data_IF_993876722604
#
_entry.id   IF_993876722604
#
_cell.length_a   1.000
_cell.length_b   1.000
_cell.length_c   1.000
_cell.angle_alpha   90.00
_cell.angle_beta   90.00
_cell.angle_gamma   90.00
#
_symmetry.space_group_name_H-M   'P 1'
#
loop_
_entity.id
_entity.type
_entity.pdbx_description
1 polymer ?
#
# COMPACT_ATOMS: atom_id res chain seq x y z
N UNK A 1 22.34 -41.90 2.47
CA UNK A 1 23.54 -41.06 2.58
C UNK A 1 23.45 -40.22 1.52
N UNK A 2 21.99 -40.04 1.03
CA UNK A 2 21.59 -39.23 -0.37
C UNK A 2 22.44 -37.35 -0.59
N UNK A 3 23.06 -37.83 -1.36
CA UNK A 3 23.33 -36.49 -1.95
C UNK A 3 22.31 -36.39 -3.42
N UNK A 4 21.93 -35.02 -2.53
CA UNK A 4 20.67 -34.38 -2.71
C UNK A 4 21.34 -33.83 -4.14
N UNK A 5 20.62 -33.96 -5.50
CA UNK A 5 21.07 -33.29 -7.06
C UNK A 5 21.00 -31.83 -6.69
N UNK A 6 21.56 -31.32 -6.10
CA UNK A 6 21.92 -29.98 -6.44
C UNK A 6 22.57 -29.44 -7.96
N UNK A 7 23.22 -29.84 -8.73
CA UNK A 7 23.07 -30.22 -10.01
C UNK A 7 22.29 -29.70 -11.04
N UNK A 8 21.01 -30.58 -10.45
CA UNK A 8 20.27 -30.23 -11.49
C UNK A 8 19.51 -28.54 -11.66
N UNK A 9 19.14 -28.07 -10.81
CA UNK A 9 18.67 -26.54 -9.75
C UNK A 9 19.89 -25.51 -10.95
N UNK A 10 20.73 -25.56 -10.68
CA UNK A 10 21.35 -24.62 -11.33
C UNK A 10 21.43 -25.21 -13.36
N UNK A 11 21.65 -25.93 -13.69
CA UNK A 11 21.18 -26.25 -14.98
C UNK A 11 20.34 -25.57 -15.99
N UNK A 12 18.76 -25.38 -14.88
CA UNK A 12 17.77 -25.03 -15.46
C UNK A 12 17.74 -23.62 -15.08
N UNK A 13 18.96 -22.99 -15.18
CA UNK A 13 18.72 -21.66 -14.90
C UNK A 13 20.15 -20.66 -15.12
N UNK A 14 19.75 -21.18 -16.75
CA UNK A 14 21.11 -20.37 -17.37
C UNK A 14 21.10 -19.43 -17.93
N UNK A 15 21.63 -18.12 -18.34
CA UNK A 15 21.15 -16.87 -18.60
C UNK A 15 21.01 -15.93 -17.64
N UNK A 16 21.30 -14.84 -17.59
CA UNK A 16 21.05 -13.66 -17.26
C UNK A 16 19.49 -13.43 -16.03
N UNK A 17 18.27 -13.51 -17.26
CA UNK A 17 17.37 -13.51 -16.82
C UNK A 17 16.40 -14.35 -16.28
N UNK A 18 17.36 -15.66 -15.85
CA UNK A 18 16.73 -16.52 -14.89
C UNK A 18 17.65 -16.76 -13.11
N UNK A 19 18.75 -15.93 -13.48
CA UNK A 19 19.31 -15.84 -12.46
C UNK A 19 18.72 -14.76 -11.31
N UNK A 20 18.58 -16.03 -9.99
CA UNK A 20 17.95 -15.45 -8.94
C UNK A 20 17.82 -13.26 -8.42
N UNK A 21 19.26 -13.20 -8.54
CA UNK A 21 19.33 -11.93 -8.11
C UNK A 21 18.68 -11.20 -9.43
N UNK A 22 18.77 -10.93 -10.73
CA UNK A 22 18.34 -10.02 -11.58
C UNK A 22 17.07 -10.15 -11.40
N UNK A 23 16.55 -11.29 -11.47
CA UNK A 23 14.50 -11.35 -10.89
C UNK A 23 14.36 -10.10 -10.25
N UNK A 24 14.71 -10.96 -8.43
CA UNK A 24 14.83 -10.01 -8.00
C UNK A 24 15.09 -8.33 -7.92
N UNK A 25 16.09 -7.95 -8.59
CA UNK A 25 16.57 -6.50 -9.02
C UNK A 25 15.26 -5.40 -9.73
N UNK A 26 15.31 -6.63 -10.84
CA UNK A 26 14.14 -5.64 -12.13
C UNK A 26 12.96 -5.85 -11.54
N UNK A 27 12.09 -6.86 -9.73
CA UNK A 27 10.92 -6.70 -9.97
C UNK A 27 10.57 -5.89 -8.55
N UNK A 28 11.89 -5.11 -7.53
CA UNK A 28 12.31 -4.41 -6.98
C UNK A 28 12.23 -3.04 -7.53
N UNK A 29 13.07 -3.01 -8.43
CA UNK A 29 12.91 -1.71 -9.59
C UNK A 29 11.46 -1.34 -9.98
N UNK A 30 10.52 -2.34 -10.34
CA UNK A 30 9.65 -2.20 -11.12
C UNK A 30 8.71 -1.95 -9.83
N UNK A 31 8.25 -2.20 -8.66
CA UNK A 31 8.06 -1.87 -7.21
C UNK A 31 8.19 -0.65 -7.40
N UNK A 32 9.76 -0.29 -6.69
CA UNK A 32 10.22 1.22 -6.62
C UNK A 32 9.08 2.30 -7.56
N UNK A 33 8.89 2.04 -8.96
CA UNK A 33 8.16 2.69 -10.25
C UNK A 33 6.38 3.04 -9.83
N UNK A 34 6.10 1.60 -9.26
CA UNK A 34 4.71 2.17 -8.98
C UNK A 34 4.72 2.34 -7.39
N UNK A 35 5.15 2.70 -7.15
CA UNK A 35 5.08 3.31 -5.09
C UNK A 35 5.46 4.62 -5.56
N UNK A 36 6.72 4.83 -6.30
CA UNK A 36 6.98 6.78 -6.60
C UNK A 36 6.35 7.48 -7.23
N UNK A 37 5.22 6.67 -8.27
CA UNK A 37 4.25 7.45 -9.07
C UNK A 37 3.15 7.53 -8.03
N UNK A 38 2.90 6.67 -7.82
CA UNK A 38 1.58 6.33 -6.90
C UNK A 38 1.55 7.42 -6.01
N UNK A 39 2.74 7.65 -5.20
CA UNK A 39 2.38 8.50 -4.06
C UNK A 39 2.94 9.41 -4.50
N UNK A 40 3.25 9.93 -5.30
CA UNK A 40 3.80 11.28 -6.18
C UNK A 40 2.10 12.19 -6.33
N UNK A 41 1.48 11.48 -6.65
CA UNK A 41 -0.05 11.92 -7.22
C UNK A 41 -0.06 12.90 -6.03
N UNK A 42 -0.12 12.61 -4.85
CA UNK A 42 -0.76 13.68 -3.53
C UNK A 42 -0.12 14.89 -3.63
N UNK A 43 1.36 15.08 -4.10
CA UNK A 43 1.77 16.58 -4.07
C UNK A 43 1.76 16.97 -5.61
N UNK A 44 0.80 16.57 -6.58
CA UNK A 44 0.13 17.56 -7.72
C UNK A 44 -1.40 17.80 -7.05
N UNK A 45 -1.62 17.03 -6.28
CA UNK A 45 -3.17 17.39 -5.94
C UNK A 45 -3.52 18.69 -6.19
N UNK A 46 -2.94 19.44 -5.54
CA UNK A 46 -3.30 21.02 -5.27
C UNK A 46 -3.25 21.73 -6.49
N UNK A 47 -2.82 21.32 -7.73
CA UNK A 47 -3.03 22.00 -9.08
C UNK A 47 -4.13 20.88 -9.83
N UNK A 48 -3.69 19.98 -9.26
CA UNK A 48 -5.15 19.19 -10.38
C UNK A 48 -6.68 19.52 -9.49
N UNK A 49 -6.43 20.39 -8.23
CA UNK A 49 -7.84 20.53 -7.79
C UNK A 49 -7.89 21.84 -8.19
N UNK A 50 -6.92 22.97 -8.65
CA UNK A 50 -7.04 24.34 -9.04
C UNK A 50 -7.45 23.72 -10.48
N UNK A 51 -6.12 23.15 -11.57
CA UNK A 51 -7.46 22.96 -12.85
C UNK A 51 -8.27 22.66 -12.98
N UNK A 52 -9.19 21.84 -12.28
CA UNK A 52 -10.09 21.48 -12.42
C UNK A 52 -11.75 22.22 -11.83
N UNK A 53 -11.26 22.82 -10.60
CA UNK A 53 -12.33 23.94 -9.71
C UNK A 53 -12.68 22.92 -8.79
N UNK A 54 -12.30 21.84 -8.37
CA UNK A 54 -12.90 20.39 -7.69
C UNK A 54 -13.06 21.04 -6.20
N UNK A 55 -13.99 20.42 -5.56
CA UNK A 55 -14.58 20.16 -4.05
C UNK A 55 -13.89 19.03 -3.50
N UNK A 56 -14.14 19.20 -2.05
CA UNK A 56 -13.27 18.03 -1.57
C UNK A 56 -14.10 16.66 -1.88
N UNK A 57 -15.11 17.03 -2.37
CA UNK A 57 -16.05 15.99 -2.20
C UNK A 57 -15.57 15.17 -3.61
N UNK A 58 -15.30 15.85 -4.33
CA UNK A 58 -14.35 15.47 -5.93
C UNK A 58 -13.06 14.67 -5.41
N UNK A 59 -12.04 15.51 -4.47
CA UNK A 59 -10.88 15.01 -4.47
C UNK A 59 -11.02 13.50 -3.86
N UNK A 60 -12.11 13.36 -2.56
CA UNK A 60 -12.12 12.51 -1.70
C UNK A 60 -12.91 10.85 -3.25
N UNK A 61 -13.74 11.70 -4.27
CA UNK A 61 -13.69 10.98 -4.99
C UNK A 61 -12.57 9.78 -5.99
N UNK A 62 -11.72 11.03 -6.52
CA UNK A 62 -10.78 10.41 -6.86
C UNK A 62 -9.20 9.53 -5.63
N UNK A 63 -9.59 9.22 -4.34
CA UNK A 63 -9.12 8.46 -3.33
C UNK A 63 -9.81 7.58 -3.76
N UNK A 64 -11.32 7.53 -3.46
CA UNK A 64 -12.50 6.19 -3.11
C UNK A 64 -12.43 5.44 -4.74
N UNK A 65 -11.97 6.41 -5.59
CA UNK A 65 -11.63 5.22 -6.70
C UNK A 65 -10.79 4.34 -6.68
N UNK A 66 -9.34 5.36 -6.17
CA UNK A 66 -8.49 4.21 -6.54
C UNK A 66 -8.64 3.02 -5.41
N UNK A 67 -8.92 2.67 -4.48
CA UNK A 67 -9.69 2.11 -3.12
C UNK A 67 -10.52 0.84 -3.83
N UNK A 68 -11.64 1.57 -4.46
CA UNK A 68 -12.86 0.53 -5.04
C UNK A 68 -11.91 -0.73 -6.16
N UNK A 69 -11.30 -0.09 -6.82
CA UNK A 69 -10.52 -0.79 -8.09
C UNK A 69 -9.78 -1.50 -7.41
N UNK A 70 -8.91 -0.56 -6.56
CA UNK A 70 -7.83 -1.87 -6.13
C UNK A 70 -8.48 -2.93 -5.33
N UNK A 71 -9.68 -2.76 -4.78
CA UNK A 71 -10.34 -3.83 -3.71
C UNK A 71 -10.97 -4.90 -4.49
N UNK A 72 -11.71 -4.07 -5.96
CA UNK A 72 -12.35 -5.13 -6.91
C UNK A 72 -11.15 -6.18 -7.64
N UNK A 73 -10.23 -5.83 -7.50
CA UNK A 73 -8.88 -6.39 -8.74
C UNK A 73 -8.25 -7.57 -7.62
N UNK A 74 -7.90 -6.86 -6.18
CA UNK A 74 -7.08 -7.61 -5.33
C UNK A 74 -7.85 -9.28 -4.73
N UNK A 75 -9.33 -8.99 -4.81
CA UNK A 75 -10.04 -10.38 -4.37
C UNK A 75 -9.89 -11.52 -5.34
N UNK A 76 -10.12 -11.30 -7.21
CA UNK A 76 -10.13 -12.25 -7.91
C UNK A 76 -8.48 -12.27 -8.18
N UNK A 77 -8.09 -11.81 -7.78
CA UNK A 77 -6.56 -11.12 -8.69
C UNK A 77 -5.64 -12.58 -8.39
N UNK A 78 -5.75 -12.70 -6.58
CA UNK A 78 -4.79 -14.26 -6.39
C UNK A 78 -5.48 -15.45 -7.46
N UNK A 79 -6.47 -15.54 -7.17
CA UNK A 79 -7.06 -16.58 -8.05
C UNK A 79 -6.05 -16.43 -9.60
N UNK A 80 -6.76 -15.16 -10.38
CA UNK A 80 -6.25 -15.35 -11.70
C UNK A 80 -4.40 -15.65 -11.62
N UNK A 81 -3.99 -14.79 -10.88
CA UNK A 81 -2.55 -15.18 -11.28
C UNK A 81 -2.40 -16.73 -11.02
N UNK A 82 -3.22 -17.46 -10.35
CA UNK A 82 -2.60 -18.48 -10.06
C UNK A 82 -2.92 -19.64 -11.07
N UNK A 83 -4.44 -19.08 -12.24
CA UNK A 83 -4.93 -19.75 -13.20
C UNK A 83 -3.70 -19.32 -14.48
N UNK A 84 -2.75 -18.24 -14.66
CA UNK A 84 -2.65 -17.51 -15.00
C UNK A 84 -1.21 -17.51 -15.60
N UNK A 85 -0.48 -18.55 -14.33
CA UNK A 85 0.73 -18.82 -13.99
C UNK A 85 1.63 -18.56 -14.89
N UNK A 86 1.44 -19.34 -16.18
CA UNK A 86 2.97 -19.75 -17.40
C UNK A 86 2.86 -18.20 -17.80
N UNK A 87 1.50 -17.29 -17.51
CA UNK A 87 1.77 -15.99 -18.27
C UNK A 87 1.86 -14.94 -17.18
N UNK A 88 3.16 -14.87 -16.09
CA UNK A 88 3.20 -13.47 -15.58
C UNK A 88 4.02 -12.81 -15.84
N UNK A 89 5.11 -12.86 -17.07
CA UNK A 89 6.01 -11.69 -17.52
C UNK A 89 4.55 -11.44 -18.60
N UNK A 90 3.81 -11.54 -18.97
CA UNK A 90 3.09 -11.05 -19.72
C UNK A 90 2.14 -10.09 -18.84
N UNK A 91 1.44 -10.58 -18.25
CA UNK A 91 0.60 -9.69 -16.98
C UNK A 91 1.78 -8.99 -16.38
N UNK A 92 2.91 -8.94 -15.84
CA UNK A 92 3.20 -7.66 -15.55
C UNK A 92 3.69 -6.71 -16.10
N UNK A 93 4.12 -7.05 -17.78
CA UNK A 93 4.39 -6.34 -19.01
C UNK A 93 2.63 -5.35 -19.06
N UNK A 94 1.67 -5.94 -19.51
CA UNK A 94 0.44 -5.67 -19.56
C UNK A 94 -0.09 -4.73 -18.10
N UNK A 95 0.31 -4.97 -17.13
CA UNK A 95 0.44 -3.90 -15.91
C UNK A 95 1.36 -2.88 -15.67
N UNK A 96 2.50 -2.92 -16.37
CA UNK A 96 3.35 -1.69 -16.71
C UNK A 96 2.53 -0.95 -17.44
N UNK A 97 2.37 -1.31 -18.94
CA UNK A 97 2.01 -0.84 -19.91
C UNK A 97 0.38 -0.49 -19.20
N UNK A 98 -0.67 -0.36 -18.49
CA UNK A 98 -1.52 -0.18 -18.45
C UNK A 98 -1.29 0.99 -17.41
N UNK A 99 -0.31 0.93 -16.49
CA UNK A 99 -0.10 2.01 -15.52
C UNK A 99 0.64 3.13 -16.38
N UNK A 100 1.30 3.28 -17.09
CA UNK A 100 1.78 3.86 -18.27
C UNK A 100 1.01 5.09 -19.07
N UNK A 101 -0.14 3.68 -19.37
CA UNK A 101 -1.65 4.35 -19.78
C UNK A 101 -2.46 5.08 -19.21
N UNK A 102 -3.06 4.71 -18.12
CA UNK A 102 -3.49 4.92 -16.83
C UNK A 102 -2.77 6.85 -16.59
N UNK A 103 -1.53 6.81 -16.41
CA UNK A 103 -1.20 7.82 -15.78
C UNK A 103 -0.95 9.23 -17.16
N UNK A 104 -0.72 8.52 -18.85
CA UNK A 104 -0.63 9.14 -19.98
C UNK A 104 -2.56 10.00 -20.10
N UNK A 105 -3.34 9.42 -19.56
CA UNK A 105 -4.96 9.53 -19.66
C UNK A 105 -5.36 10.49 -18.89
N UNK A 106 -4.06 10.76 -17.36
CA UNK A 106 -4.28 11.45 -16.19
C UNK A 106 -3.63 12.86 -17.16
N UNK A 107 -3.01 12.95 -17.34
CA UNK A 107 -2.01 14.03 -18.08
C UNK A 107 -2.71 14.49 -19.04
N UNK A 108 -3.80 14.02 -20.07
CA UNK A 108 -3.94 14.70 -21.31
C UNK A 108 -5.63 15.04 -20.71
N UNK A 109 -6.06 14.44 -19.70
CA UNK A 109 -7.50 14.26 -19.51
C UNK A 109 -7.96 15.91 -19.63
N UNK A 110 -8.77 16.49 -20.49
CA UNK A 110 -9.38 18.11 -20.45
C UNK A 110 -10.55 17.71 -19.29
N UNK A 111 -11.49 17.07 -18.36
CA UNK A 111 -12.50 17.02 -18.00
C UNK A 111 -11.76 16.13 -16.42
N UNK A 112 -12.38 15.97 -15.04
CA UNK A 112 -12.32 15.52 -14.32
C UNK A 112 -12.79 14.21 -14.49
N UNK A 113 -13.61 13.46 -14.71
CA UNK A 113 -14.13 12.60 -15.50
C UNK A 113 -13.43 11.58 -15.87
N UNK A 114 -12.53 12.06 -17.40
CA UNK A 114 -11.61 11.20 -17.58
C UNK A 114 -10.22 11.26 -17.38
N UNK A 115 -9.73 11.83 -15.81
CA UNK A 115 -8.92 11.88 -14.94
C UNK A 115 -9.40 10.67 -13.70
N UNK A 116 -10.20 10.52 -13.78
CA UNK A 116 -10.86 9.51 -12.75
C UNK A 116 -10.65 8.20 -13.30
N UNK A 117 -10.84 8.08 -14.89
CA UNK A 117 -10.48 6.54 -15.45
C UNK A 117 -9.32 6.28 -15.95
N UNK A 118 -8.75 8.02 -15.98
CA UNK A 118 -6.94 7.24 -15.50
C UNK A 118 -6.56 6.66 -14.24
N UNK A 119 -7.27 7.27 -13.45
CA UNK A 119 -7.16 6.96 -11.98
C UNK A 119 -7.77 5.12 -11.32
N UNK A 120 -8.44 5.24 -12.34
CA UNK A 120 -8.97 3.67 -11.92
C UNK A 120 -7.85 2.76 -13.42
N UNK A 121 -7.03 2.51 -14.51
CA UNK A 121 -6.67 2.29 -14.66
C UNK A 121 -5.11 2.17 -14.08
N UNK A 122 -4.79 3.17 -13.52
CA UNK A 122 -3.89 3.16 -12.30
C UNK A 122 -3.42 2.11 -11.53
N UNK A 123 -5.31 2.10 -10.80
CA UNK A 123 -5.09 1.58 -9.62
C UNK A 123 -5.28 0.20 -9.73
N UNK A 124 -6.01 -0.49 -10.90
CA UNK A 124 -6.10 -1.77 -11.42
C UNK A 124 -5.08 -2.38 -12.09
N UNK A 125 -3.65 -1.37 -12.37
CA UNK A 125 -2.85 -2.39 -13.13
C UNK A 125 -1.44 -2.29 -11.38
N UNK A 126 -1.70 -1.24 -11.02
CA UNK A 126 -0.84 -1.50 -9.81
C UNK A 126 -1.12 -2.63 -8.76
N UNK A 127 -2.58 -2.69 -8.48
CA UNK A 127 -2.99 -3.84 -7.67
C UNK A 127 -2.66 -5.32 -7.99
N UNK A 128 -2.59 -5.36 -9.50
CA UNK A 128 -2.65 -6.30 -10.37
C UNK A 128 -1.19 -7.32 -10.08
N UNK A 129 -0.25 -5.64 -10.56
CA UNK A 129 1.27 -6.12 -10.63
C UNK A 129 1.58 -6.67 -9.16
N UNK A 130 1.56 -6.45 -8.11
CA UNK A 130 2.22 -7.20 -6.93
C UNK A 130 1.76 -8.80 -6.94
N UNK A 131 1.06 -8.84 -7.18
CA UNK A 131 0.20 -10.29 -7.32
C UNK A 131 1.68 -11.49 -7.54
N UNK A 132 1.37 -11.18 -8.79
CA UNK A 132 2.60 -12.56 -9.55
C UNK A 132 4.10 -12.04 -9.34
N UNK A 133 4.34 -10.74 -8.74
CA UNK A 133 5.59 -10.51 -8.44
C UNK A 133 6.16 -11.18 -7.31
N UNK A 134 5.09 -11.01 -5.91
CA UNK A 134 5.68 -11.59 -4.85
C UNK A 134 5.09 -13.03 -5.21
N UNK A 135 4.28 -13.47 -5.45
CA UNK A 135 4.15 -14.70 -6.14
C UNK A 135 5.63 -15.11 -6.59
N UNK A 136 5.89 -15.10 -8.04
CA UNK A 136 7.57 -15.28 -8.42
C UNK A 136 8.19 -15.20 -7.59
N UNK A 137 8.82 -14.11 -6.51
CA UNK A 137 9.81 -14.18 -5.62
C UNK A 137 9.53 -15.26 -4.58
N UNK A 138 8.41 -15.48 -4.05
CA UNK A 138 7.99 -16.27 -2.78
C UNK A 138 8.36 -18.10 -3.52
N UNK A 139 8.40 -18.57 -4.84
CA UNK A 139 8.83 -19.22 -5.64
C UNK A 139 10.28 -19.79 -6.05
N UNK A 140 10.47 -18.51 -6.68
CA UNK A 140 11.88 -18.46 -6.87
C UNK A 140 12.79 -18.75 -5.63
N UNK A 141 12.69 -18.29 -4.25
CA UNK A 141 13.51 -18.12 -2.99
C UNK A 141 13.15 -18.70 -1.86
N UNK A 142 12.18 -20.16 -2.32
CA UNK A 142 11.80 -20.79 -1.21
C UNK A 142 12.36 -21.00 -0.14
N UNK A 143 13.95 -21.05 0.28
CA UNK A 143 14.95 -21.05 1.68
C UNK A 143 14.81 -19.79 2.32
N UNK A 144 15.00 -18.84 1.10
CA UNK A 144 14.75 -17.28 1.84
C UNK A 144 14.08 -16.43 1.30
N UNK A 145 12.43 -16.75 1.78
CA UNK A 145 11.37 -16.57 1.07
C UNK A 145 11.28 -14.76 1.57
N UNK A 146 11.26 -14.55 2.87
CA UNK A 146 11.33 -13.88 4.00
C UNK A 146 12.03 -12.31 3.53
N UNK A 147 13.65 -12.94 2.71
CA UNK A 147 14.40 -11.86 2.77
C UNK A 147 13.87 -10.94 1.18
N UNK A 148 13.76 -12.36 0.32
CA UNK A 148 13.32 -11.81 -0.73
C UNK A 148 12.15 -11.14 -1.21
N UNK A 149 11.46 -10.85 -0.65
CA UNK A 149 10.37 -9.99 -0.09
C UNK A 149 10.62 -8.75 0.60
N UNK A 150 11.37 -8.66 1.14
CA UNK A 150 11.48 -8.02 2.23
C UNK A 150 12.50 -6.68 1.39
N UNK A 151 13.58 -7.49 0.45
CA UNK A 151 14.65 -6.63 -0.73
C UNK A 151 12.97 -6.24 -1.51
N UNK A 152 12.17 -6.94 -1.88
CA UNK A 152 11.45 -6.16 -2.85
C UNK A 152 10.74 -4.96 -2.24
N UNK A 153 9.99 -5.25 -1.02
CA UNK A 153 9.28 -4.40 -0.16
C UNK A 153 10.57 -2.86 0.12
N UNK A 154 11.66 -2.93 0.24
CA UNK A 154 12.67 -1.98 0.29
C UNK A 154 12.43 -1.09 -1.56
N UNK A 155 12.11 -1.45 -2.49
CA UNK A 155 11.68 -1.05 -3.48
C UNK A 155 10.78 -0.36 -3.29
N UNK A 156 9.74 -0.76 -3.12
CA UNK A 156 8.64 -0.11 -2.84
C UNK A 156 8.68 1.48 -1.82
N UNK A 157 9.24 1.14 -0.93
CA UNK A 157 9.74 2.00 0.06
C UNK A 157 10.92 3.14 -0.55
N UNK A 158 11.35 3.25 -1.27
CA UNK A 158 12.35 3.75 -1.67
C UNK A 158 11.38 4.42 -2.47
N UNK A 159 10.70 4.07 -3.65
CA UNK A 159 9.52 4.62 -4.11
C UNK A 159 8.72 5.96 -3.41
N UNK A 160 8.25 5.32 -2.18
CA UNK A 160 7.35 6.05 -1.61
C UNK A 160 8.01 7.50 -0.93
N UNK A 161 9.74 7.09 -0.85
CA UNK A 161 9.71 8.51 0.13
C UNK A 161 10.43 9.29 -0.80
N UNK A 162 11.09 9.49 -2.54
CA UNK A 162 11.75 9.80 -3.17
C UNK A 162 10.62 9.99 -3.64
N UNK A 163 9.24 9.70 -4.37
CA UNK A 163 8.56 9.96 -5.28
C UNK A 163 7.68 11.54 -4.84
N UNK A 164 7.29 11.80 -3.78
CA UNK A 164 6.92 12.99 -3.25
C UNK A 164 7.83 14.23 -3.58
N UNK A 165 9.51 14.05 -2.85
CA UNK A 165 10.34 14.98 -2.39
C UNK A 165 10.61 14.95 -4.28
N UNK A 166 10.77 14.63 -4.92
CA UNK A 166 11.31 14.66 -6.59
C UNK A 166 10.55 15.02 -7.81
N UNK A 167 8.51 14.59 -7.10
CA UNK A 167 7.96 15.40 -7.69
C UNK A 167 7.72 16.55 -7.37
N UNK A 168 7.74 17.29 -5.73
CA UNK A 168 7.96 18.44 -5.46
C UNK A 168 9.05 19.48 -6.09
N UNK A 169 10.36 19.00 -6.42
CA UNK A 169 11.18 19.66 -7.56
C UNK A 169 11.00 20.02 -8.41
N UNK A 170 10.28 18.30 -9.46
CA UNK A 170 9.96 18.85 -10.65
C UNK A 170 8.78 19.42 -10.83
N UNK A 171 8.15 20.00 -9.99
CA UNK A 171 6.79 21.06 -10.27
C UNK A 171 7.38 22.31 -9.83
N UNK A 172 8.79 22.31 -9.47
CA UNK A 172 8.91 23.80 -9.91
C UNK A 172 9.38 24.96 -11.06
N UNK A 173 9.83 23.29 -12.37
CA UNK A 173 10.00 23.64 -13.21
C UNK A 173 8.61 22.84 -14.54
N UNK A 174 8.24 22.34 -14.12
CA UNK A 174 7.06 21.95 -15.06
C UNK A 174 5.83 21.76 -14.34
N UNK A 175 4.57 21.84 -15.09
CA UNK A 175 3.27 21.53 -15.15
C UNK A 175 3.02 20.25 -13.87
N UNK A 176 1.96 20.16 -13.22
CA UNK A 176 1.34 18.77 -12.86
C UNK A 176 1.50 17.86 -14.19
N UNK A 177 0.85 18.36 -15.38
CA UNK A 177 0.57 17.73 -16.74
C UNK A 177 1.68 17.28 -17.12
N UNK A 178 3.05 17.91 -17.45
CA UNK A 178 4.45 17.93 -17.39
C UNK A 178 4.74 16.65 -16.86
N UNK A 179 4.76 16.75 -15.50
CA UNK A 179 5.21 15.59 -14.42
C UNK A 179 4.64 14.54 -15.28
N UNK A 180 2.94 14.26 -14.95
CA UNK A 180 2.38 12.85 -15.25
C UNK A 180 3.02 12.50 -16.84
N UNK A 181 2.81 13.09 -17.70
CA UNK A 181 3.91 13.03 -19.07
C UNK A 181 5.37 12.13 -18.65
N UNK A 182 5.85 12.64 -17.80
CA UNK A 182 7.29 11.70 -17.75
C UNK A 182 6.95 10.65 -17.01
N UNK A 183 6.06 10.66 -15.90
CA UNK A 183 5.65 9.07 -15.35
C UNK A 183 4.45 8.31 -16.53
N UNK A 184 4.00 8.77 -17.13
CA UNK A 184 3.45 7.95 -18.23
C UNK A 184 4.32 7.43 -19.43
N UNK A 185 5.76 8.20 -19.89
CA UNK A 185 6.78 7.77 -20.41
C UNK A 185 7.52 6.76 -19.90
N UNK A 186 8.03 6.98 -18.83
CA UNK A 186 8.83 5.80 -18.17
C UNK A 186 7.84 4.58 -18.22
N UNK A 187 6.81 4.05 -17.51
CA UNK A 187 6.37 2.58 -17.67
C UNK A 187 6.51 2.28 -18.60
N UNK A 188 5.92 2.93 -20.38
CA UNK A 188 5.71 2.81 -21.23
C UNK A 188 7.04 2.03 -22.23
N UNK A 189 7.50 3.10 -21.72
CA UNK A 189 9.23 2.40 -22.50
C UNK A 189 9.84 1.09 -21.78
N UNK A 190 9.47 1.02 -20.42
CA UNK A 190 9.81 -0.34 -19.16
C UNK A 190 9.49 -1.19 -19.82
N UNK A 191 7.51 -1.22 -20.46
CA UNK A 191 6.89 -2.38 -21.24
C UNK A 191 7.86 -3.46 -21.73
N UNK A 192 8.29 -3.35 -22.90
CA UNK A 192 9.66 -3.95 -23.79
C UNK A 192 10.08 -4.84 -22.60
N UNK A 193 11.25 -3.82 -22.00
CA UNK A 193 12.56 -4.42 -20.83
C UNK A 193 11.32 -5.37 -19.77
N UNK A 194 10.38 -5.24 -19.14
CA UNK A 194 9.57 -6.09 -18.46
C UNK A 194 9.39 -7.34 -19.35
N UNK A 195 8.78 -7.13 -20.41
CA UNK A 195 8.22 -8.24 -21.01
C UNK A 195 9.64 -9.08 -21.03
N UNK A 196 10.80 -8.45 -21.48
CA UNK A 196 12.04 -9.06 -22.46
C UNK A 196 12.55 -9.91 -20.69
N UNK A 197 12.42 -8.79 -19.92
CA UNK A 197 12.53 -9.78 -19.00
C UNK A 197 12.07 -11.04 -17.97
N UNK A 198 11.00 -10.80 -17.79
CA UNK A 198 9.77 -11.89 -17.15
C UNK A 198 9.89 -13.04 -17.78
N UNK A 199 9.70 -12.83 -19.69
CA UNK A 199 8.57 -13.83 -20.41
C UNK A 199 9.18 -14.91 -19.77
N UNK A 200 9.73 -15.43 -19.05
CA UNK A 200 10.15 -17.44 -18.41
C UNK A 200 9.73 -17.44 -17.15
N UNK A 201 9.39 -16.04 -16.32
CA UNK A 201 8.93 -16.51 -15.77
C UNK A 201 7.61 -16.87 -14.98
N UNK A 202 7.40 -17.86 -14.12
CA UNK A 202 6.20 -18.36 -13.73
C UNK A 202 5.91 -19.76 -14.43
N UNK A 203 7.33 -20.22 -15.47
CA UNK A 203 7.30 -21.12 -16.24
C UNK A 203 8.46 -22.98 -15.93
N UNK A 204 8.98 -22.21 -14.89
CA UNK A 204 9.93 -22.83 -14.23
C UNK A 204 8.96 -23.85 -13.04
N UNK A 205 9.06 -24.55 -12.74
CA UNK A 205 8.26 -25.75 -11.78
C UNK A 205 6.64 -26.16 -11.35
N UNK A 206 6.61 -26.41 -12.84
CA UNK A 206 4.97 -26.50 -13.35
C UNK A 206 4.63 -28.07 -12.60
N UNK A 207 4.95 -28.21 -10.98
CA UNK A 207 3.92 -29.56 -10.41
C UNK A 207 2.83 -28.77 -10.03
N UNK A 208 1.14 -29.60 -10.38
CA UNK A 208 -0.02 -29.31 -10.12
C UNK A 208 0.24 -29.30 -8.24
N UNK A 209 0.36 -28.10 -7.80
CA UNK A 209 0.10 -27.97 -6.45
C UNK A 209 -1.70 -27.67 -6.78
N UNK A 210 -2.59 -28.68 -6.70
CA UNK A 210 -4.19 -27.65 -6.80
C UNK A 210 -4.23 -26.79 -5.91
N UNK A 211 -4.67 -25.52 -6.77
CA UNK A 211 -4.71 -24.41 -6.48
C UNK A 211 -6.43 -24.33 -5.95
N UNK A 212 -6.49 -24.26 -4.63
CA UNK A 212 -8.23 -24.48 -3.88
C UNK A 212 -9.26 -22.89 -5.07
N UNK A 213 -9.99 -23.54 -5.41
CA UNK A 213 -10.64 -23.02 -6.09
C UNK A 213 -11.55 -21.48 -5.35
N UNK A 214 -11.90 -20.85 -5.89
CA UNK A 214 -12.61 -19.67 -5.27
C UNK A 214 -13.56 -20.35 -4.36
N UNK A 215 -14.78 -20.71 -4.91
CA UNK A 215 -15.52 -21.41 -4.03
C UNK A 215 -14.57 -22.25 -2.67
N UNK A 216 -13.25 -22.13 -2.43
CA UNK A 216 -13.05 -23.06 -1.54
C UNK A 216 -12.63 -22.18 -0.57
N UNK A 217 -11.58 -21.43 -1.18
CA UNK A 217 -11.32 -20.11 0.03
C UNK A 217 -12.64 -19.46 0.46
N UNK A 218 -13.66 -19.58 -0.14
CA UNK A 218 -14.93 -19.00 0.71
C UNK A 218 -15.50 -19.66 1.80
N UNK A 219 -15.17 -20.79 1.48
CA UNK A 219 -16.02 -21.77 2.38
C UNK A 219 -14.51 -21.48 3.25
N UNK A 220 -13.53 -21.67 3.35
CA UNK A 220 -12.43 -22.13 4.11
C UNK A 220 -12.62 -20.59 5.22
N UNK A 221 -12.63 -19.24 4.48
CA UNK A 221 -13.01 -18.13 5.37
C UNK A 221 -14.18 -17.72 5.98
N UNK A 222 -14.83 -18.53 5.11
CA UNK A 222 -16.51 -18.59 6.58
C UNK A 222 -16.24 -19.56 8.04
N UNK A 223 -15.38 -20.17 7.37
CA UNK A 223 -15.45 -21.42 8.73
C UNK A 223 -14.51 -20.50 9.63
N UNK A 224 -13.16 -19.99 9.16
CA UNK A 224 -12.26 -19.43 9.74
C UNK A 224 -13.02 -18.29 10.63
N UNK A 225 -14.06 -17.36 10.40
CA UNK A 225 -14.55 -16.34 10.67
C UNK A 225 -15.54 -17.20 12.21
N UNK A 226 -16.34 -18.42 12.17
CA UNK A 226 -16.98 -18.79 12.89
C UNK A 226 -16.14 -19.19 13.90
N UNK A 227 -14.95 -19.94 13.62
CA UNK A 227 -13.92 -20.75 14.72
C UNK A 227 -13.38 -19.92 15.36
N UNK A 228 -13.14 -18.30 14.81
CA UNK A 228 -12.57 -17.40 16.01
C UNK A 228 -13.13 -16.02 15.39
N UNK A 229 -14.12 -16.15 16.38
CA UNK A 229 -15.06 -14.62 16.34
C UNK A 229 -14.17 -13.13 16.46
N UNK A 230 -13.17 -13.68 16.91
CA UNK A 230 -11.87 -12.08 17.83
C UNK A 230 -11.45 -11.79 15.77
N UNK A 231 -11.34 -12.68 15.36
CA UNK A 231 -11.27 -12.01 13.51
C UNK A 231 -12.22 -10.84 13.37
N UNK A 232 -13.78 -10.68 13.91
CA UNK A 232 -14.19 -9.57 13.49
C UNK A 232 -13.97 -8.33 14.23
N UNK A 233 -13.46 -8.27 15.28
CA UNK A 233 -13.14 -7.80 15.93
C UNK A 233 -11.60 -6.89 15.38
N UNK A 234 -10.65 -7.64 14.86
CA UNK A 234 -9.12 -7.36 14.58
C UNK A 234 -9.95 -6.65 13.23
N UNK A 235 -10.50 -7.36 12.21
CA UNK A 235 -11.04 -6.79 10.81
C UNK A 235 -11.59 -4.86 10.99
N UNK A 236 -12.68 -5.08 12.06
CA UNK A 236 -13.15 -3.97 12.55
C UNK A 236 -12.47 -2.54 12.74
N UNK A 237 -11.17 -3.32 13.55
CA UNK A 237 -10.03 -2.13 13.86
C UNK A 237 -9.50 -2.01 12.65
N UNK A 238 -8.64 -3.01 11.52
CA UNK A 238 -8.21 -3.02 10.44
C UNK A 238 -8.93 -1.79 8.93
N UNK A 239 -10.33 -1.87 8.75
CA UNK A 239 -10.79 -1.22 8.47
C UNK A 239 -11.42 0.30 8.75
N UNK A 240 -11.48 0.55 10.16
CA UNK A 240 -11.84 2.08 10.83
C UNK A 240 -9.65 2.80 10.67
N UNK A 241 -8.73 1.60 11.33
CA UNK A 241 -7.59 2.10 10.55
C UNK A 241 -7.49 2.23 8.76
N UNK A 242 -7.54 1.41 8.41
CA UNK A 242 -8.24 1.48 6.44
C UNK A 242 -8.43 3.37 6.21
N UNK A 243 -9.91 3.80 6.88
CA UNK A 243 -10.98 4.76 6.87
C UNK A 243 -9.62 5.71 7.29
N UNK A 244 -9.21 5.59 8.37
CA UNK A 244 -8.29 7.38 8.79
C UNK A 244 -7.10 7.24 7.82
N UNK A 245 -6.50 6.39 7.61
CA UNK A 245 -5.26 6.51 6.67
C UNK A 245 -5.42 6.63 5.03
N UNK A 246 -6.71 6.31 4.73
CA UNK A 246 -6.83 6.92 2.86
C UNK A 246 -7.39 8.11 3.19
N UNK A 247 -8.07 9.13 3.85
CA UNK A 247 -8.96 9.89 3.76
C UNK A 247 -7.26 11.12 4.10
N UNK A 248 -6.30 10.36 4.94
CA UNK A 248 -5.54 11.29 5.36
C UNK A 248 -4.50 12.15 4.07
N UNK A 249 -3.89 11.40 3.51
CA UNK A 249 -3.21 11.74 2.67
C UNK A 249 -3.71 13.07 1.67
N UNK A 250 -4.28 12.78 1.13
CA UNK A 250 -5.46 13.76 0.17
C UNK A 250 -5.19 14.90 0.88
N UNK A 251 -6.14 14.77 2.04
CA UNK A 251 -6.23 16.06 2.57
C UNK A 251 -5.28 16.79 3.41
N UNK A 252 -4.47 16.25 3.70
CA UNK A 252 -3.27 16.58 3.95
C UNK A 252 -2.32 17.26 2.93
N UNK A 253 -2.47 16.69 2.18
CA UNK A 253 -2.08 17.24 0.64
C UNK A 253 -2.49 18.79 0.43
N UNK A 254 -3.86 18.42 0.09
CA UNK A 254 -4.45 19.92 0.08
C UNK A 254 -4.16 21.10 1.40
N UNK A 255 -4.36 20.81 2.61
CA UNK A 255 -3.84 21.86 4.06
C UNK A 255 -2.55 22.22 3.06
N UNK A 256 -1.68 21.10 2.77
CA UNK A 256 -0.16 21.91 2.75
C UNK A 256 -0.10 22.83 1.65
N UNK A 257 -0.72 22.53 0.64
CA UNK A 257 -0.56 22.99 -0.91
C UNK A 257 -1.24 24.06 -1.40
N UNK A 258 -2.67 24.13 -0.61
CA UNK A 258 -3.82 24.95 -1.17
C UNK A 258 -3.65 26.62 -0.80
N UNK A 259 -3.45 27.89 -1.52
CA UNK A 259 -3.08 28.86 -1.00
C UNK A 259 -4.34 29.07 0.32
N UNK A 260 -5.38 28.69 0.26
CA UNK A 260 -6.45 29.37 1.31
C UNK A 260 -6.15 28.59 2.91
N UNK A 261 -5.28 27.60 2.53
CA UNK A 261 -4.40 26.99 3.71
C UNK A 261 -3.41 27.34 4.06
N UNK A 262 -2.12 26.45 3.83
CA UNK A 262 -0.69 26.82 4.41
C UNK A 262 -0.66 27.17 3.67
N UNK A 263 -0.25 27.23 2.04
CA UNK A 263 0.16 27.86 0.64
C UNK A 263 1.16 27.68 1.05
N UNK A 264 1.52 25.66 0.69
CA UNK A 264 3.34 25.53 1.08
C UNK A 264 3.87 25.47 -0.21
N UNK A 265 4.50 26.09 -1.25
CA UNK A 265 5.18 25.58 -2.29
C UNK A 265 5.61 24.51 -2.95
N UNK A 266 5.14 23.70 -3.97
CA UNK A 266 5.29 22.49 -4.33
C UNK A 266 6.70 21.99 -3.35
N UNK A 267 7.64 22.16 -3.76
CA UNK A 267 9.00 21.45 -3.26
C UNK A 267 8.70 21.42 -1.61
N UNK A 268 7.85 22.23 -0.70
CA UNK A 268 7.88 21.97 0.29
C UNK A 268 6.90 21.00 0.66
N UNK A 269 6.05 21.22 0.04
CA UNK A 269 4.98 19.98 0.36
C UNK A 269 5.40 18.44 0.08
N UNK A 270 6.08 18.11 -1.16
CA UNK A 270 6.49 17.04 -1.36
C UNK A 270 7.33 16.61 -0.51
N UNK A 271 8.25 17.71 0.34
CA UNK A 271 9.14 17.39 1.48
C UNK A 271 8.51 16.90 2.63
N UNK A 272 7.53 17.39 2.91
CA UNK A 272 6.46 17.29 4.06
C UNK A 272 6.08 15.70 4.04
N UNK A 273 5.41 16.04 2.99
CA UNK A 273 4.77 14.12 2.35
C UNK A 273 6.18 13.18 2.89
N UNK A 274 7.47 13.57 2.02
CA UNK A 274 8.69 12.21 2.06
C UNK A 274 9.27 12.56 3.63
N UNK A 275 8.89 13.23 4.54
CA UNK A 275 9.54 13.40 5.93
C UNK A 275 8.31 11.87 6.54
N UNK A 276 7.17 12.79 6.08
CA UNK A 276 5.90 11.79 7.01
C UNK A 276 6.39 9.99 6.89
N UNK A 277 6.44 9.82 5.29
CA UNK A 277 6.93 8.60 4.39
C UNK A 277 8.06 8.10 5.26
N UNK A 278 8.88 8.75 5.03
CA UNK A 278 10.25 8.28 5.59
C UNK A 278 10.48 7.89 6.61
N UNK A 279 10.31 8.58 7.43
CA UNK A 279 10.18 8.64 9.34
C UNK A 279 9.57 6.60 9.47
N UNK A 280 8.37 6.75 9.04
CA UNK A 280 7.92 5.38 8.78
C UNK A 280 8.57 4.28 8.45
N UNK A 281 9.02 4.40 7.37
CA UNK A 281 9.94 3.54 6.46
C UNK A 281 11.31 2.85 7.86
N UNK A 282 11.81 3.86 8.55
CA UNK A 282 12.87 3.42 8.76
C UNK A 282 12.18 3.05 10.13
N UNK A 283 10.80 3.67 10.71
CA UNK A 283 10.30 2.89 12.18
C UNK A 283 9.63 1.76 12.01
N UNK A 284 8.93 1.40 10.75
CA UNK A 284 8.03 0.53 10.80
C UNK A 284 9.09 -1.16 10.88
N UNK A 285 9.78 -1.02 10.74
CA UNK A 285 10.50 -2.34 11.65
C UNK A 285 10.82 -2.96 12.97
N UNK A 286 11.41 -1.31 13.25
CA UNK A 286 11.37 -1.46 14.58
C UNK A 286 10.46 -1.41 15.69
N UNK A 287 9.15 -1.14 15.06
CA UNK A 287 8.01 -0.64 15.83
C UNK A 287 7.43 -2.42 15.68
N UNK A 288 7.73 -3.28 14.52
CA UNK A 288 7.46 -4.56 14.25
C UNK A 288 7.59 -5.10 15.15
N UNK A 289 9.03 -5.45 15.47
CA UNK A 289 10.31 -6.26 16.23
C UNK A 289 9.57 -5.66 17.40
N UNK A 290 9.12 -4.19 18.27
CA UNK A 290 9.05 -4.38 19.41
C UNK A 290 7.44 -5.02 19.54
N UNK A 291 6.31 -4.56 18.50
CA UNK A 291 5.73 -5.90 18.85
C UNK A 291 5.42 -7.01 18.81
N UNK A 292 6.59 -7.62 17.76
CA UNK A 292 6.41 -9.22 18.48
C UNK A 292 7.24 -9.62 19.88
N UNK A 293 7.64 -8.51 20.23
CA UNK A 293 8.93 -9.07 21.33
C UNK A 293 7.80 -8.66 23.27
N UNK A 294 6.97 -7.68 22.48
CA UNK A 294 6.23 -7.69 23.78
C UNK A 294 4.45 -7.31 24.09
N UNK A 295 4.32 -7.71 22.82
CA UNK A 295 2.48 -8.33 22.41
C UNK A 295 1.95 -6.65 21.71
N UNK A 296 1.15 -7.23 20.57
CA UNK A 296 0.45 -6.44 19.44
C UNK A 296 -0.40 -5.62 19.98
N UNK A 297 -0.93 -5.95 20.80
CA UNK A 297 -1.87 -5.02 21.46
C UNK A 297 -1.41 -3.99 22.39
N UNK A 298 -0.07 -4.18 22.88
CA UNK A 298 0.63 -3.02 24.03
C UNK A 298 1.04 -2.21 23.20
N UNK A 299 1.56 -2.82 21.55
CA UNK A 299 2.12 -1.72 20.29
C UNK A 299 1.06 -1.09 20.02
N UNK A 300 -0.32 -0.86 19.17
CA UNK A 300 -1.02 -1.18 18.31
C UNK A 300 -2.33 -0.22 19.27
N UNK A 301 -2.21 -0.09 20.69
CA UNK A 301 -3.10 1.22 21.44
C UNK A 301 -2.50 2.66 21.42
N UNK A 302 -1.10 2.31 22.29
CA UNK A 302 -0.21 3.60 21.84
C UNK A 302 0.21 4.45 20.78
N UNK A 303 0.45 3.31 19.63
CA UNK A 303 0.28 3.92 18.80
C UNK A 303 -1.39 4.87 17.90
N UNK A 304 -2.37 4.16 17.88
CA UNK A 304 -3.88 4.77 17.69
C UNK A 304 -4.46 5.81 18.83
N UNK A 305 -3.66 5.80 20.23
CA UNK A 305 -3.56 7.13 20.17
C UNK A 305 -2.65 8.27 20.15
N UNK A 306 -1.42 7.81 19.90
CA UNK A 306 -0.47 8.91 18.95
C UNK A 306 -1.37 9.59 18.15
N UNK A 307 -1.69 8.08 16.96
CA UNK A 307 -2.36 9.23 15.55
C UNK A 307 -3.79 9.59 16.19
N UNK A 308 -4.37 9.48 16.68
CA UNK A 308 -5.64 10.19 17.32
C UNK A 308 -5.15 11.74 17.70
N UNK A 309 -3.92 11.29 19.00
CA UNK A 309 -4.19 13.08 19.08
C UNK A 309 -2.93 13.81 18.04
N UNK A 310 -2.26 12.97 17.37
CA UNK A 310 -1.38 13.81 16.63
C UNK A 310 -2.44 14.12 15.14
N UNK A 311 -3.33 13.81 14.74
CA UNK A 311 -4.71 14.33 14.04
C UNK A 311 -5.15 15.01 14.44
N UNK A 312 -5.42 15.23 15.58
CA UNK A 312 -6.64 16.25 16.17
C UNK A 312 -5.46 17.74 16.35
N UNK A 313 -4.01 17.13 16.63
CA UNK A 313 -2.73 18.49 17.01
C UNK A 313 -2.93 19.29 15.40
N UNK A 314 -2.56 18.86 14.54
CA UNK A 314 -2.50 19.31 13.20
C UNK A 314 -3.41 20.24 13.13
N UNK A 315 -4.68 20.41 13.51
CA UNK A 315 -5.41 22.14 13.71
C UNK A 315 -4.74 23.01 14.32
N UNK A 316 -4.57 23.04 15.54
CA UNK A 316 -3.92 23.70 16.23
C UNK A 316 -2.64 24.52 16.05
N UNK A 317 -1.51 23.15 15.84
CA UNK A 317 -0.47 23.26 16.08
C UNK A 317 0.26 23.25 14.47
N UNK A 318 -0.23 22.62 13.13
CA UNK A 318 -0.10 22.78 12.46
C UNK A 318 0.96 23.26 11.10
N UNK A 319 1.31 24.27 11.68
CA UNK A 319 2.14 25.39 11.19
C UNK A 319 3.67 25.10 11.21
N UNK A 320 4.92 25.72 10.58
CA UNK A 320 5.64 26.22 10.75
C UNK A 320 6.84 24.06 11.28
N UNK A 321 7.39 24.95 12.22
CA UNK A 321 8.16 23.95 13.36
C UNK A 321 6.93 22.71 14.00
N UNK A 322 5.90 22.98 14.23
CA UNK A 322 4.70 22.17 14.81
C UNK A 322 4.34 21.38 13.83
N UNK A 323 4.34 21.54 12.56
CA UNK A 323 4.03 20.57 11.37
C UNK A 323 5.12 19.35 11.27
N UNK A 324 6.33 20.03 11.26
CA UNK A 324 7.45 19.22 11.15
C UNK A 324 7.22 18.06 12.10
N UNK A 325 7.20 18.46 13.45
CA UNK A 325 7.14 17.78 14.58
C UNK A 325 6.35 16.90 14.49
N UNK A 326 4.95 17.35 14.26
CA UNK A 326 3.36 16.42 13.94
C UNK A 326 3.92 15.04 12.34
N UNK A 327 4.28 15.95 11.93
CA UNK A 327 4.63 14.44 10.41
C UNK A 327 5.53 13.51 11.22
N UNK A 328 6.85 14.24 11.37
CA UNK A 328 7.60 13.17 11.97
C UNK A 328 7.20 11.92 12.77
N UNK A 329 6.25 12.82 13.71
CA UNK A 329 5.55 11.92 14.92
C UNK A 329 4.88 10.66 14.24
N UNK A 330 4.30 11.11 13.25
CA UNK A 330 2.90 10.40 12.90
C UNK A 330 3.59 9.29 12.12
N UNK A 331 4.99 9.97 11.21
CA UNK A 331 5.32 8.75 10.26
C UNK A 331 6.12 7.81 11.43
N UNK A 332 6.32 7.90 12.85
CA UNK A 332 6.89 6.29 13.30
C UNK A 332 5.84 5.76 13.55
N UNK A 333 4.40 6.02 13.38
CA UNK A 333 3.11 5.13 13.42
C UNK A 333 2.55 4.65 12.40
N UNK A 334 2.14 5.87 11.23
CA UNK A 334 1.58 5.58 10.26
C UNK A 334 1.79 4.63 9.28
N UNK A 335 2.51 4.21 9.67
CA UNK A 335 2.73 2.92 8.15
C UNK A 335 3.06 1.93 9.14
N UNK A 336 3.53 1.38 10.71
CA UNK A 336 3.58 0.68 11.23
C UNK A 336 2.03 -0.72 11.53
N UNK A 337 1.58 0.34 12.12
CA UNK A 337 0.26 -0.62 12.52
C UNK A 337 -0.59 -1.66 11.43
N UNK A 338 -0.58 -1.12 10.27
CA UNK A 338 -0.86 -2.42 9.08
C UNK A 338 -0.35 -3.73 9.23
N UNK A 339 0.92 -3.88 9.17
CA UNK A 339 1.62 -5.29 9.22
C UNK A 339 1.44 -6.09 10.68
N UNK A 340 1.20 -4.80 11.73
CA UNK A 340 1.03 -5.38 13.00
C UNK A 340 -0.26 -6.50 13.27
N UNK A 341 -1.38 -5.23 12.48
CA UNK A 341 -2.72 -5.91 12.40
C UNK A 341 -2.80 -6.91 11.50
N UNK A 342 -2.40 -7.33 10.34
CA UNK A 342 -2.05 -8.08 9.78
C UNK A 342 -1.55 -9.91 10.09
N UNK A 343 -0.43 -9.47 11.24
CA UNK A 343 0.22 -10.04 12.08
C UNK A 343 -0.82 -10.65 13.42
N UNK A 344 -1.46 -9.87 13.91
CA UNK A 344 -2.55 -10.34 14.88
C UNK A 344 -4.04 -11.25 14.29
N UNK A 345 -4.00 -10.84 13.09
CA UNK A 345 -5.20 -11.63 12.13
C UNK A 345 -4.39 -12.89 11.77
N UNK A 346 -3.48 -12.93 11.44
CA UNK A 346 -2.46 -14.63 11.72
C UNK A 346 -2.11 -15.37 12.54
N UNK A 347 -1.83 -14.48 13.81
CA UNK A 347 -1.36 -14.96 14.71
C UNK A 347 -2.41 -15.63 15.50
N UNK A 348 -4.03 -15.31 15.00
CA UNK A 348 -5.46 -16.03 15.13
C UNK A 348 -6.36 -17.40 15.22
N UNK A 349 -5.72 -17.26 13.30
CA UNK A 349 -6.27 -18.09 12.59
C UNK A 349 -5.14 -19.55 12.06
N UNK A 350 -3.67 -19.04 12.67
CA UNK A 350 -3.00 -20.48 11.84
C UNK A 350 -2.68 -20.63 10.69
N UNK A 351 -1.86 -21.18 9.71
CA UNK A 351 -1.38 -21.06 9.04
C UNK A 351 -2.31 -21.63 7.77
N UNK A 352 -3.27 -22.76 8.16
CA UNK A 352 -4.00 -23.17 7.07
C UNK A 352 -5.21 -22.55 6.27
N UNK A 353 -5.50 -21.37 7.24
CA UNK A 353 -6.74 -20.91 6.79
C UNK A 353 -6.07 -18.83 6.48
N UNK A 354 -4.96 -19.04 6.61
CA UNK A 354 -4.02 -17.63 6.50
C UNK A 354 -4.45 -16.40 5.28
N UNK A 355 -3.93 -17.28 4.05
CA UNK A 355 -4.14 -16.43 3.15
C UNK A 355 -5.90 -16.44 2.47
N UNK A 356 -6.87 -16.84 3.26
CA UNK A 356 -8.29 -16.85 3.28
C UNK A 356 -8.76 -15.38 3.79
N UNK A 357 -8.26 -15.57 5.19
CA UNK A 357 -8.36 -14.62 6.25
C UNK A 357 -7.69 -13.13 5.70
N UNK A 358 -7.02 -13.33 4.93
CA UNK A 358 -5.95 -11.87 4.42
C UNK A 358 -6.43 -11.50 3.47
N UNK A 359 -7.42 -12.14 2.64
CA UNK A 359 -7.93 -12.13 1.94
C UNK A 359 -9.50 -11.01 1.78
N UNK A 360 -10.18 -11.42 3.01
CA UNK A 360 -11.18 -11.06 3.74
C UNK A 360 -10.59 -9.24 4.33
N UNK A 361 -9.29 -9.56 5.28
CA UNK A 361 -9.12 -8.52 5.95
C UNK A 361 -8.85 -7.35 4.67
N UNK A 362 -7.66 -7.57 3.56
CA UNK A 362 -7.88 -6.51 2.72
C UNK A 362 -8.61 -5.65 2.05
N UNK A 363 -9.90 -7.04 1.84
CA UNK A 363 -11.06 -6.40 1.22
C UNK A 363 -11.99 -5.34 1.83
N UNK A 364 -11.77 -5.55 3.16
CA UNK A 364 -12.17 -4.98 4.15
C UNK A 364 -11.76 -3.71 4.59
N UNK A 365 -10.50 -3.12 4.67
CA UNK A 365 -9.83 -2.49 4.62
C UNK A 365 -10.21 -1.68 3.18
N UNK A 366 -10.56 -1.97 1.90
CA UNK A 366 -10.60 -1.16 0.33
C UNK A 366 -12.26 -1.03 0.48
N UNK A 367 -13.09 -1.58 0.84
CA UNK A 367 -14.36 -1.69 1.31
C UNK A 367 -14.91 -0.28 1.68
N UNK A 368 -13.79 -0.44 3.10
CA UNK A 368 -14.91 0.43 4.08
C UNK A 368 -13.69 1.96 3.76
N UNK A 369 -12.15 1.72 3.67
CA UNK A 369 -11.05 2.69 3.58
C UNK A 369 -11.93 3.59 2.14
N UNK A 370 -12.53 3.30 1.18
CA UNK A 370 -13.01 3.58 -0.27
C UNK A 370 -14.27 4.75 0.52
N UNK A 371 -14.80 4.28 1.15
CA UNK A 371 -15.84 5.60 2.20
C UNK A 371 -15.41 6.48 2.55
N UNK A 372 -14.45 6.70 3.41
CA UNK A 372 -13.76 7.46 4.03
C UNK A 372 -13.92 8.94 3.24
N UNK A 373 -12.83 9.03 2.37
CA UNK A 373 -12.32 10.44 1.70
C UNK A 373 -13.31 11.12 0.84
N UNK A 374 -14.39 10.32 0.72
CA UNK A 374 -15.92 10.87 0.46
C UNK A 374 -16.35 11.76 1.85
N UNK A 375 -16.72 11.18 3.06
CA UNK A 375 -16.88 11.62 4.07
C UNK A 375 -16.23 12.72 4.51
N UNK A 376 -14.49 12.83 4.51
CA UNK A 376 -13.49 13.53 4.28
C UNK A 376 -13.96 14.84 4.02
N UNK A 377 -14.35 14.77 2.69
CA UNK A 377 -14.11 15.18 1.49
C UNK A 377 -15.62 16.47 1.60
N UNK A 378 -16.53 15.50 2.31
CA UNK A 378 -18.01 16.56 2.78
C UNK A 378 -18.04 17.15 3.64
N UNK A 379 -17.40 16.65 4.61
CA UNK A 379 -16.90 17.67 6.03
C UNK A 379 -15.62 18.68 5.44
N UNK A 380 -14.90 18.49 4.65
CA UNK A 380 -13.82 19.97 3.90
C UNK A 380 -14.90 20.49 3.34
N UNK A 381 -15.87 20.66 2.48
CA UNK A 381 -16.91 21.29 1.72
C UNK A 381 -17.95 21.65 2.81
N UNK A 382 -18.45 21.31 3.59
CA UNK A 382 -18.86 21.92 4.48
C UNK A 382 -19.15 22.81 5.68
N UNK A 383 -17.70 22.62 6.09
CA UNK A 383 -17.06 22.64 7.91
C UNK A 383 -15.39 23.56 7.59
N UNK A 384 -14.93 22.91 6.63
CA UNK A 384 -13.43 23.13 6.16
C UNK A 384 -12.77 22.14 6.65
N UNK A 385 -10.98 22.42 6.42
CA UNK A 385 -10.41 21.60 6.57
C UNK A 385 -10.26 20.92 7.60
N UNK A 386 -9.95 21.54 8.58
CA UNK A 386 -9.78 20.79 10.56
C UNK A 386 -11.38 19.69 10.61
N UNK A 387 -12.30 19.97 10.23
CA UNK A 387 -13.53 18.88 10.56
C UNK A 387 -12.15 17.58 9.68
N UNK A 388 -11.81 17.29 8.96
CA UNK A 388 -11.22 16.36 8.09
C UNK A 388 -10.44 15.64 9.38
N UNK A 389 -9.61 16.31 9.79
CA UNK A 389 -8.30 16.26 10.88
C UNK A 389 -9.09 15.36 11.91
N UNK A 390 -10.59 16.29 12.10
CA UNK A 390 -11.28 15.79 13.59
C UNK A 390 -11.77 14.71 13.52
N UNK A 391 -12.30 14.79 12.17
CA UNK A 391 -12.80 13.36 11.94
C UNK A 391 -11.66 11.95 11.85
N UNK A 392 -10.87 12.32 10.85
CA UNK A 392 -9.99 11.20 11.12
C UNK A 392 -9.30 10.76 12.49
N UNK A 393 -9.27 11.81 14.05
CA UNK A 393 -8.85 11.60 15.37
C UNK A 393 -10.06 10.85 15.58
N UNK A 394 -11.07 11.43 15.44
CA UNK A 394 -12.30 10.50 15.97
C UNK A 394 -12.60 9.02 15.79
N UNK A 395 -12.19 8.56 14.41
CA UNK A 395 -12.12 7.47 13.53
C UNK A 395 -10.63 6.47 14.22
N UNK A 396 -9.04 6.94 14.73
CA UNK A 396 -8.49 6.44 15.69
C UNK A 396 -8.89 5.80 16.90
N UNK A 397 -9.97 7.28 17.57
CA UNK A 397 -10.28 6.53 18.54
C UNK A 397 -10.83 5.88 18.69
N UNK A 398 -11.89 5.43 17.76
CA UNK A 398 -13.14 5.03 17.57
C UNK A 398 -12.12 3.30 17.25
N UNK A 399 -11.21 3.42 16.50
CA UNK A 399 -9.90 1.74 16.69
C UNK A 399 -9.63 1.58 17.70
N UNK A 400 -9.33 2.70 18.55
CA UNK A 400 -8.32 2.42 20.12
C UNK A 400 -9.74 2.32 20.84
N UNK A 401 -10.71 2.27 21.22
CA UNK A 401 -11.99 1.61 21.57
C UNK A 401 -12.27 0.30 21.47
N UNK A 402 -12.74 -0.11 20.18
CA UNK A 402 -12.75 -1.39 19.53
C UNK A 402 -11.46 -2.37 20.14
N UNK A 403 -10.12 -1.65 19.92
CA UNK A 403 -8.99 -2.84 19.94
C UNK A 403 -8.89 -2.70 21.79
N UNK A 404 -9.39 -1.88 22.30
CA UNK A 404 -9.26 -2.33 24.15
C UNK A 404 -10.12 -3.37 24.03
N UNK A 405 -11.20 -3.63 23.75
CA UNK A 405 -11.99 -4.59 23.79
C UNK A 405 -11.76 -5.83 23.22
N UNK A 406 -11.21 -6.43 22.13
CA UNK A 406 -11.16 -7.30 21.31
C UNK A 406 -9.73 -7.77 21.60
N UNK A 407 -10.16 -9.16 22.21
CA UNK A 407 -8.85 -9.71 23.03
C UNK A 407 -7.97 -10.20 21.98
N UNK A 408 -6.46 -9.57 21.60
CA UNK A 408 -5.66 -9.93 21.02
C UNK A 408 -4.83 -11.21 21.98
N UNK A 409 -4.72 -12.50 21.30
CA UNK A 409 -3.45 -13.66 21.90
C UNK A 409 -2.29 -12.70 22.36
N UNK A 410 -1.74 -12.87 23.91
CA UNK A 410 -0.84 -12.23 24.42
C UNK A 410 0.60 -13.91 23.93
N UNK A 411 0.94 -13.64 22.67
CA UNK A 411 2.19 -14.88 22.98
C UNK A 411 2.75 -14.61 24.31
N UNK A 412 2.72 -15.99 24.83
CA UNK A 412 3.79 -16.41 25.66
C UNK A 412 4.93 -15.98 25.73
N UNK A 413 6.22 -15.40 26.31
CA UNK A 413 7.43 -15.29 26.27
C UNK A 413 7.99 -16.32 25.87
N UNK A 414 8.92 -16.64 24.97
CA UNK A 414 9.53 -18.14 24.79
C UNK A 414 10.23 -18.04 25.81
N UNK A 415 10.25 -18.37 26.84
CA UNK A 415 11.02 -19.18 27.81
C UNK A 415 11.79 -19.83 27.62
N UNK A 416 13.34 -19.05 27.05
CA UNK A 416 14.45 -19.89 27.19
C UNK A 416 14.99 -20.77 28.45
N UNK A 417 14.17 -22.02 28.00
CA UNK A 417 15.17 -23.39 28.49
C UNK A 417 16.50 -23.38 28.30
N UNK A 418 17.14 -22.51 29.61
CA UNK A 418 18.70 -22.50 29.48
C UNK A 418 18.93 -24.23 30.06
N UNK A 419 19.05 -24.75 29.31
CA UNK A 419 19.59 -26.19 30.28
C UNK A 419 20.75 -26.69 28.62
#
# INVERSE_FOLDING_TARGET
METADTSRTDAEYRGIRRSGPFVLSVLSAGHAVFHWFSQSFFVMLPEVVATFGLNGLQVGAIAATREVVSGIIALPGGVITDMVRRHWGLVLAICMGLFGLGWLIMAIAPVYTVLLIGMAIVAAAASMWHLPAAAALSRRFVERRGSALSIHGVGGNIGDVLGPALTGALLLTLSWRGVLSIYAAVPLLLVFLVFWAFRDIGRSGAQDEQTSGFSDQTANTRMAFQEHPRLWGIMAVAALRGMASVAFLPFLALYLGLDEELGLGNAALGLHIALLVGVGVVATPAVGYISDRFGRKLVLIPEMIALCALSALLVPFGEGIGLIVILALMGLFFFSDQPILTAAALDTVGQGVAASALGVFSFSRFAFGAASPIIAGELFDSIGIDSTFYYISGIYLLATLVLVIVPLSVKKPLVENSE
#
